data_IF_581401500575
#
_entry.id   IF_581401500575
#
_cell.length_a   1.000
_cell.length_b   1.000
_cell.length_c   1.000
_cell.angle_alpha   90.00
_cell.angle_beta   90.00
_cell.angle_gamma   90.00
#
_symmetry.space_group_name_H-M   'P 1'
#
loop_
_entity.id
_entity.type
_entity.pdbx_description
1 polymer ?
#
# COMPACT_ATOMS: atom_id res chain seq x y z
N UNK A 1 9.28 -18.83 -81.71
CA UNK A 1 8.77 -17.67 -81.03
C UNK A 1 8.49 -17.60 -79.72
N UNK A 2 7.95 -18.98 -79.17
CA UNK A 2 8.18 -19.23 -77.97
C UNK A 2 8.76 -18.96 -76.53
N UNK A 3 10.23 -19.54 -77.24
CA UNK A 3 11.22 -19.42 -76.13
C UNK A 3 11.62 -17.92 -75.80
N UNK A 4 11.10 -16.98 -76.21
CA UNK A 4 11.03 -15.72 -75.56
C UNK A 4 9.79 -15.36 -75.07
N UNK A 5 8.72 -15.32 -75.14
CA UNK A 5 7.53 -15.52 -74.04
C UNK A 5 7.94 -16.45 -72.95
N UNK A 6 8.51 -17.27 -72.77
CA UNK A 6 8.62 -18.43 -71.55
C UNK A 6 9.51 -17.42 -71.05
N UNK A 7 11.05 -17.11 -71.42
CA UNK A 7 11.69 -16.16 -71.01
C UNK A 7 11.27 -15.24 -70.42
N UNK A 8 10.43 -14.38 -70.86
CA UNK A 8 9.65 -12.72 -69.92
C UNK A 8 8.79 -13.31 -69.43
N UNK A 9 7.97 -14.39 -69.07
CA UNK A 9 7.00 -14.84 -68.11
C UNK A 9 8.17 -15.32 -66.88
N UNK A 10 9.38 -15.89 -66.98
CA UNK A 10 9.91 -15.86 -66.18
C UNK A 10 10.58 -15.19 -65.33
N UNK A 11 11.08 -13.63 -66.08
CA UNK A 11 11.66 -12.95 -65.80
C UNK A 11 10.49 -11.90 -64.88
N UNK A 12 9.53 -12.25 -65.31
CA UNK A 12 7.92 -11.38 -64.54
C UNK A 12 7.95 -12.00 -63.28
N UNK A 13 7.94 -13.31 -63.22
CA UNK A 13 8.03 -14.47 -61.93
C UNK A 13 9.37 -14.48 -61.09
N UNK A 14 10.15 -13.81 -61.62
CA UNK A 14 11.85 -13.33 -60.59
C UNK A 14 11.36 -12.45 -59.68
N UNK A 15 11.17 -10.80 -60.59
CA UNK A 15 10.61 -9.57 -60.42
C UNK A 15 9.94 -9.61 -59.24
N UNK A 16 8.25 -10.43 -59.79
CA UNK A 16 7.30 -10.58 -58.65
C UNK A 16 7.75 -11.18 -57.09
N UNK A 17 8.72 -12.24 -57.06
CA UNK A 17 9.45 -13.04 -56.07
C UNK A 17 10.97 -11.60 -54.77
N UNK A 18 11.16 -10.76 -55.43
CA UNK A 18 11.99 -9.94 -55.58
C UNK A 18 11.11 -8.64 -54.74
N UNK A 19 10.26 -8.62 -55.50
CA UNK A 19 8.99 -7.52 -54.42
C UNK A 19 8.34 -7.95 -52.77
N UNK A 20 8.94 -9.16 -52.81
CA UNK A 20 7.91 -9.78 -51.56
C UNK A 20 8.82 -9.10 -50.44
N UNK A 21 7.71 -8.36 -49.51
CA UNK A 21 8.81 -8.57 -48.45
C UNK A 21 9.39 -9.15 -47.20
N UNK A 22 10.31 -8.91 -46.85
CA UNK A 22 10.94 -9.99 -45.77
C UNK A 22 10.01 -9.84 -44.63
N UNK A 23 9.74 -10.52 -44.25
CA UNK A 23 9.08 -11.01 -42.39
C UNK A 23 9.86 -9.84 -41.47
N UNK A 24 11.38 -10.15 -41.24
CA UNK A 24 12.11 -9.62 -39.93
C UNK A 24 12.42 -8.09 -40.74
N UNK A 25 12.79 -7.49 -41.46
CA UNK A 25 13.62 -6.41 -42.27
C UNK A 25 11.93 -5.55 -42.83
N UNK A 26 11.08 -6.06 -43.11
CA UNK A 26 10.40 -5.09 -44.11
C UNK A 26 10.35 -5.00 -45.49
N UNK A 27 11.65 -4.90 -45.85
CA UNK A 27 12.68 -4.60 -47.10
C UNK A 27 12.21 -5.56 -47.78
N UNK A 28 11.87 -5.07 -49.28
CA UNK A 28 11.91 -5.76 -50.36
C UNK A 28 13.47 -6.16 -51.24
N UNK A 29 13.84 -7.02 -51.63
CA UNK A 29 15.29 -7.36 -52.35
C UNK A 29 15.39 -6.48 -53.55
N UNK A 30 14.63 -6.51 -54.51
CA UNK A 30 14.45 -5.59 -55.37
C UNK A 30 14.78 -3.71 -55.18
N UNK A 31 14.01 -3.38 -54.34
CA UNK A 31 14.45 -1.93 -53.76
C UNK A 31 15.79 -1.84 -53.29
N UNK A 32 15.83 -2.84 -52.51
CA UNK A 32 17.58 -2.71 -51.93
C UNK A 32 18.74 -2.93 -52.95
N UNK A 33 18.59 -3.88 -53.77
CA UNK A 33 19.18 -3.95 -54.81
C UNK A 33 19.44 -2.68 -56.03
N UNK A 34 18.06 -2.19 -56.20
CA UNK A 34 18.15 -0.70 -57.00
C UNK A 34 18.98 0.68 -56.12
N UNK A 35 19.16 0.55 -54.82
CA UNK A 35 19.31 1.82 -54.09
C UNK A 35 20.72 1.19 -54.07
N UNK A 36 20.84 0.30 -53.97
CA UNK A 36 22.58 -0.43 -53.86
C UNK A 36 23.25 -0.16 -55.13
N UNK A 37 22.96 -0.21 -56.39
CA UNK A 37 23.39 -0.03 -57.61
C UNK A 37 23.27 1.98 -57.77
N UNK A 38 22.60 2.07 -57.23
CA UNK A 38 22.29 3.75 -57.06
C UNK A 38 23.69 4.42 -56.32
N UNK A 39 23.43 4.13 -55.50
CA UNK A 39 24.68 4.54 -54.37
C UNK A 39 26.30 3.61 -54.83
N UNK A 40 26.05 2.46 -55.51
CA UNK A 40 27.27 2.42 -56.08
C UNK A 40 27.61 3.42 -57.71
N UNK A 41 26.37 3.55 -58.38
CA UNK A 41 27.10 4.41 -59.72
C UNK A 41 27.29 5.91 -58.75
N UNK A 42 26.76 6.48 -57.63
CA UNK A 42 27.03 7.69 -57.10
C UNK A 42 28.59 7.51 -56.84
N UNK A 43 29.62 7.02 -56.07
CA UNK A 43 30.21 6.71 -55.58
C UNK A 43 31.53 6.31 -56.05
N UNK A 44 31.39 5.60 -57.38
CA UNK A 44 32.51 4.76 -58.42
C UNK A 44 33.91 4.81 -57.53
N UNK A 45 33.65 3.68 -56.57
CA UNK A 45 34.83 2.71 -56.14
C UNK A 45 35.63 2.21 -57.15
N UNK A 46 37.13 2.62 -57.43
CA UNK A 46 37.91 1.76 -58.05
C UNK A 46 38.10 0.26 -58.16
N UNK A 47 37.52 -0.50 -56.85
CA UNK A 47 37.55 -1.93 -56.61
C UNK A 47 35.96 -2.19 -56.45
N UNK A 48 34.66 -1.83 -57.16
CA UNK A 48 33.41 -2.04 -57.21
C UNK A 48 32.94 -3.42 -56.22
N UNK A 49 33.62 -4.31 -56.93
CA UNK A 49 33.35 -5.66 -56.04
C UNK A 49 33.43 -6.51 -54.92
N UNK A 50 34.73 -5.59 -54.55
CA UNK A 50 34.95 -5.87 -52.80
C UNK A 50 34.37 -5.36 -51.87
N UNK A 51 33.92 -3.49 -52.41
CA UNK A 51 33.39 -2.56 -51.47
C UNK A 51 31.87 -2.87 -51.86
N UNK A 52 31.28 -4.16 -52.23
CA UNK A 52 29.59 -4.41 -52.81
C UNK A 52 29.04 -4.39 -51.30
N UNK A 53 29.83 -4.95 -50.22
CA UNK A 53 29.38 -5.74 -49.53
C UNK A 53 28.99 -4.54 -48.00
N UNK A 54 30.12 -3.47 -47.94
CA UNK A 54 30.16 -2.89 -46.99
C UNK A 54 29.29 -1.49 -47.50
N UNK A 55 28.95 -1.44 -48.97
CA UNK A 55 27.75 -0.77 -49.33
C UNK A 55 26.41 -1.03 -49.21
N UNK A 56 26.33 -2.26 -49.60
CA UNK A 56 25.19 -3.15 -49.00
C UNK A 56 24.74 -2.69 -47.23
N UNK A 57 25.91 -2.75 -46.34
CA UNK A 57 25.71 -2.80 -45.38
C UNK A 57 24.97 -1.35 -44.79
N UNK A 58 25.97 -0.45 -45.24
CA UNK A 58 25.53 1.61 -45.18
C UNK A 58 24.12 2.12 -45.60
N UNK A 59 23.66 1.31 -46.67
CA UNK A 59 22.45 1.03 -47.04
C UNK A 59 21.23 0.85 -46.05
N UNK A 60 21.45 0.04 -45.52
CA UNK A 60 20.67 -1.25 -44.34
C UNK A 60 20.93 -0.88 -43.20
N UNK A 61 21.72 -0.07 -42.92
CA UNK A 61 22.02 1.26 -42.18
C UNK A 61 21.13 2.39 -41.98
N UNK A 62 21.19 3.51 -42.55
CA UNK A 62 20.41 4.82 -42.87
C UNK A 62 18.93 4.00 -43.07
N UNK A 63 18.53 3.37 -43.61
CA UNK A 63 17.49 2.73 -43.63
C UNK A 63 16.51 2.31 -42.19
N UNK A 64 17.55 1.71 -41.67
CA UNK A 64 16.99 1.69 -40.04
C UNK A 64 16.92 3.03 -39.39
N UNK A 65 17.47 3.70 -39.82
CA UNK A 65 18.02 5.14 -38.80
C UNK A 65 16.39 6.31 -39.07
N UNK A 66 15.44 5.93 -40.27
CA UNK A 66 14.18 6.47 -40.35
C UNK A 66 13.59 5.69 -39.68
N UNK A 67 13.56 4.12 -39.31
CA UNK A 67 12.21 3.82 -38.82
C UNK A 67 12.67 4.28 -37.42
N UNK A 68 13.67 4.60 -36.41
CA UNK A 68 13.62 5.16 -34.96
C UNK A 68 13.09 6.35 -34.78
N UNK A 69 11.54 6.46 -34.81
CA UNK A 69 10.66 7.15 -33.83
C UNK A 69 10.73 6.40 -32.65
N UNK A 70 12.26 6.67 -31.86
CA UNK A 70 11.90 6.00 -30.72
C UNK A 70 10.48 6.52 -29.66
N UNK A 71 9.87 6.92 -29.93
CA UNK A 71 8.81 7.60 -29.25
C UNK A 71 7.84 6.38 -29.60
N UNK A 72 7.85 5.23 -28.67
CA UNK A 72 6.48 4.65 -28.70
C UNK A 72 5.34 5.04 -28.34
N UNK A 73 4.20 5.10 -29.01
CA UNK A 73 2.67 5.75 -28.28
C UNK A 73 2.35 4.52 -27.49
N UNK A 74 2.69 5.35 -25.83
CA UNK A 74 2.36 4.97 -24.95
C UNK A 74 0.77 4.79 -24.89
N UNK A 75 0.30 3.46 -24.29
CA UNK A 75 -0.95 3.26 -24.43
C UNK A 75 -1.22 4.40 -23.49
N UNK A 76 -2.62 5.40 -24.17
CA UNK A 76 -2.99 6.29 -22.84
C UNK A 76 -3.95 6.03 -21.52
N UNK A 77 -3.81 5.11 -21.35
CA UNK A 77 -4.27 4.57 -19.41
C UNK A 77 -3.64 3.24 -19.23
N UNK A 78 -2.26 3.71 -18.70
CA UNK A 78 -1.67 2.87 -17.95
C UNK A 78 -2.69 3.21 -16.36
N UNK A 79 -2.36 2.07 -15.83
CA UNK A 79 -3.01 2.40 -14.11
C UNK A 79 -2.58 3.55 -13.47
N UNK A 80 -0.76 4.27 -13.90
CA UNK A 80 -0.51 5.31 -13.35
C UNK A 80 -1.30 6.46 -13.93
N UNK A 81 -1.48 6.42 -14.93
CA UNK A 81 -2.38 7.86 -15.59
C UNK A 81 -3.98 7.96 -14.30
N UNK A 82 -4.18 6.43 -14.12
CA UNK A 82 -5.80 6.42 -13.27
C UNK A 82 -5.61 6.93 -12.01
N UNK A 83 -4.51 6.43 -11.55
CA UNK A 83 -4.92 7.21 -10.44
C UNK A 83 -3.51 8.49 -9.92
N UNK A 84 -3.16 9.09 -11.15
CA UNK A 84 -2.83 10.45 -11.32
C UNK A 84 -4.14 11.46 -11.74
N UNK A 85 -4.68 10.63 -12.27
CA UNK A 85 -5.88 11.04 -12.59
C UNK A 85 -7.36 11.54 -11.33
N UNK A 86 -7.55 10.30 -10.33
CA UNK A 86 -7.67 10.55 -8.93
C UNK A 86 -6.91 11.24 -7.98
N UNK A 87 -5.61 11.01 -7.63
CA UNK A 87 -4.80 12.45 -6.97
C UNK A 87 -5.06 13.74 -7.28
N UNK A 88 -5.41 13.87 -8.99
CA UNK A 88 -5.71 15.28 -8.89
C UNK A 88 -7.36 15.94 -8.33
N UNK A 89 -7.82 14.87 -8.14
CA UNK A 89 -9.38 15.19 -8.09
C UNK A 89 -8.71 15.94 -6.00
N UNK A 90 -7.86 15.42 -5.36
CA UNK A 90 -7.62 16.19 -4.43
C UNK A 90 -7.23 17.26 -3.84
N UNK A 91 -6.56 17.76 -5.28
CA UNK A 91 -5.90 19.28 -5.02
C UNK A 91 -7.19 20.36 -5.58
N UNK A 92 -8.13 19.99 -5.88
CA UNK A 92 -9.28 20.53 -6.91
C UNK A 92 -10.07 20.86 -6.13
N UNK A 93 -10.36 22.23 -5.37
CA UNK A 93 -11.07 22.59 -4.97
C UNK A 93 -12.67 22.70 -5.60
N UNK A 94 -13.53 22.61 -5.07
CA UNK A 94 -15.05 22.03 -5.57
C UNK A 94 -15.27 23.41 -6.24
N UNK A 95 -15.71 23.90 -7.27
CA UNK A 95 -15.76 25.66 -7.65
C UNK A 95 -17.18 26.29 -6.91
N UNK A 96 -17.60 25.66 -5.85
CA UNK A 96 -19.04 25.85 -5.30
C UNK A 96 -18.96 26.47 -4.36
N UNK A 97 -17.88 26.60 -3.50
CA UNK A 97 -18.07 26.97 -2.26
C UNK A 97 -17.50 28.33 -1.73
N UNK A 98 -17.86 29.40 -2.35
CA UNK A 98 -17.97 30.45 -1.45
C UNK A 98 -18.65 30.31 -0.43
N UNK A 99 -18.11 29.81 0.62
CA UNK A 99 -17.89 30.04 1.91
C UNK A 99 -16.80 30.47 2.32
N UNK A 100 -16.34 31.87 3.19
CA UNK A 100 -15.43 32.04 4.25
C UNK A 100 -15.51 30.43 4.79
N UNK A 101 -14.57 29.71 4.42
CA UNK A 101 -14.34 28.67 5.67
C UNK A 101 -13.99 29.60 6.66
N UNK A 102 -15.36 29.81 7.44
CA UNK A 102 -14.96 29.73 9.10
C UNK A 102 -14.29 28.35 9.40
N UNK A 103 -13.11 28.72 10.16
CA UNK A 103 -11.88 28.37 10.80
C UNK A 103 -12.46 27.01 11.49
N UNK A 104 -12.91 26.23 10.73
CA UNK A 104 -13.76 24.55 11.52
C UNK A 104 -12.02 24.28 12.07
N UNK A 105 -11.91 24.21 12.97
CA UNK A 105 -10.69 23.37 13.63
C UNK A 105 -10.89 22.13 13.43
N UNK A 106 -9.85 21.77 12.13
CA UNK A 106 -9.48 20.34 11.32
C UNK A 106 -9.51 19.39 12.55
N UNK A 107 -9.93 18.79 12.81
CA UNK A 107 -9.52 17.46 13.80
C UNK A 107 -7.84 16.86 13.54
N UNK A 108 -7.67 16.76 12.73
CA UNK A 108 -5.97 16.82 11.84
C UNK A 108 -4.93 17.69 12.83
N UNK A 109 -3.94 17.14 12.86
CA UNK A 109 -3.14 17.30 13.66
C UNK A 109 -2.10 18.60 12.63
N UNK A 110 -1.39 19.19 12.96
CA UNK A 110 -0.57 19.99 12.01
C UNK A 110 0.65 18.96 11.34
N UNK A 111 -0.05 18.35 10.07
CA UNK A 111 0.78 17.11 9.63
C UNK A 111 2.05 18.09 8.63
N UNK A 112 2.28 18.92 8.32
CA UNK A 112 2.94 20.00 7.61
C UNK A 112 3.85 20.22 8.61
N UNK A 113 4.28 20.70 9.83
CA UNK A 113 4.64 20.82 11.01
C UNK A 113 5.01 19.31 11.06
N UNK A 114 4.71 18.60 10.96
CA UNK A 114 5.13 17.38 11.35
C UNK A 114 6.27 16.65 10.66
N UNK A 115 5.96 16.87 9.21
CA UNK A 115 6.27 16.50 8.31
C UNK A 115 7.93 17.35 8.20
N UNK A 116 7.80 18.34 8.56
CA UNK A 116 9.14 19.23 8.65
C UNK A 116 10.09 18.87 9.60
N UNK A 117 9.69 18.97 10.66
CA UNK A 117 10.44 17.68 12.15
C UNK A 117 11.15 16.35 11.30
N UNK A 118 10.32 15.63 10.86
CA UNK A 118 10.77 14.53 10.35
C UNK A 118 11.68 14.15 9.73
N UNK A 119 11.66 15.10 8.51
CA UNK A 119 12.93 15.68 7.31
C UNK A 119 13.98 15.99 7.96
N UNK A 120 14.27 17.04 8.91
CA UNK A 120 15.09 17.60 10.06
C UNK A 120 15.64 16.12 10.46
N UNK A 121 14.97 15.14 10.65
CA UNK A 121 15.41 14.17 11.49
C UNK A 121 15.87 13.05 10.73
N UNK A 122 15.88 13.39 8.97
CA UNK A 122 16.32 12.21 8.17
C UNK A 122 15.13 11.22 8.00
N UNK A 123 14.05 11.35 8.55
CA UNK A 123 13.11 10.13 8.52
C UNK A 123 11.83 10.56 8.41
N UNK A 124 10.82 9.56 7.64
CA UNK A 124 9.71 9.56 7.09
C UNK A 124 9.08 9.73 5.77
N UNK A 125 8.29 10.26 5.53
CA UNK A 125 7.35 9.77 4.03
C UNK A 125 7.99 11.41 3.04
N UNK A 126 8.39 11.62 1.92
CA UNK A 126 8.68 12.52 0.93
C UNK A 126 7.24 13.44 1.20
N UNK A 127 7.80 14.93 0.71
CA UNK A 127 7.43 16.09 1.36
C UNK A 127 5.93 16.06 0.40
N UNK A 128 5.94 15.75 -1.31
CA UNK A 128 5.16 15.28 -1.93
C UNK A 128 3.92 14.30 -1.69
N UNK A 129 4.59 13.25 -0.94
CA UNK A 129 3.55 12.04 -0.33
C UNK A 129 3.26 12.77 0.89
N UNK A 130 4.07 13.26 1.53
CA UNK A 130 2.71 14.00 2.79
C UNK A 130 1.45 14.92 2.42
N UNK A 131 2.09 15.54 1.63
CA UNK A 131 1.01 16.51 1.44
C UNK A 131 -0.17 16.08 0.38
N UNK A 132 0.17 14.91 -0.23
CA UNK A 132 -1.43 13.86 -1.13
C UNK A 132 -1.77 13.20 -0.03
N UNK A 133 -0.80 12.56 0.95
CA UNK A 133 -1.60 11.78 2.07
C UNK A 133 -2.47 12.77 2.89
N UNK A 134 -1.84 13.83 3.48
CA UNK A 134 -2.92 15.07 4.09
C UNK A 134 -4.17 15.62 3.35
N UNK A 135 -4.04 16.05 2.20
CA UNK A 135 -5.29 16.00 1.44
C UNK A 135 -6.57 14.39 1.42
N UNK A 136 -6.18 13.72 1.30
CA UNK A 136 -6.51 11.74 1.14
C UNK A 136 -6.98 12.03 3.04
N UNK A 137 -6.51 12.65 3.57
CA UNK A 137 -6.79 12.37 5.25
C UNK A 137 -7.98 13.32 5.73
N UNK A 138 -8.23 14.87 4.42
CA UNK A 138 -9.20 15.45 4.90
C UNK A 138 -10.35 15.16 4.12
N UNK A 139 -9.87 14.54 2.69
CA UNK A 139 -11.22 14.00 2.61
C UNK A 139 -11.56 12.91 3.61
N UNK A 140 -10.73 12.06 3.77
CA UNK A 140 -11.33 11.05 4.87
C UNK A 140 -12.27 11.83 6.61
N UNK A 141 -11.74 12.69 6.89
CA UNK A 141 -12.18 13.29 7.92
C UNK A 141 -13.64 13.70 7.55
N UNK A 142 -14.00 14.78 6.39
CA UNK A 142 -14.91 15.16 5.50
C UNK A 142 -16.16 14.05 5.31
N UNK A 143 -15.70 12.75 4.85
CA UNK A 143 -16.43 11.78 4.69
C UNK A 143 -17.12 10.86 5.86
N UNK A 144 -16.23 11.05 6.31
CA UNK A 144 -16.96 9.97 7.88
C UNK A 144 -17.05 10.79 9.35
N UNK A 145 -16.87 12.01 9.26
CA UNK A 145 -17.20 13.29 10.33
C UNK A 145 -16.26 12.13 11.56
N UNK A 146 -15.41 12.54 11.43
CA UNK A 146 -14.04 11.89 12.69
C UNK A 146 -14.11 12.70 13.43
N UNK A 147 -14.00 12.62 14.74
CA UNK A 147 -13.41 13.69 15.90
C UNK A 147 -12.15 14.14 16.18
N UNK A 148 -10.90 13.18 16.24
CA UNK A 148 -9.66 13.21 15.86
C UNK A 148 -9.45 12.37 14.68
N UNK A 149 -8.42 12.54 13.95
CA UNK A 149 -8.09 11.79 12.69
C UNK A 149 -6.05 11.84 12.80
N UNK A 150 -5.67 10.93 13.12
CA UNK A 150 -3.89 11.15 13.17
C UNK A 150 -3.60 10.19 11.94
N UNK A 151 -2.61 10.48 11.14
CA UNK A 151 -1.54 9.59 10.29
C UNK A 151 -0.89 8.44 11.37
N UNK A 152 -1.41 7.39 11.55
CA UNK A 152 -0.28 6.47 12.22
C UNK A 152 1.22 6.38 11.29
N UNK A 153 0.77 5.86 9.85
CA UNK A 153 2.32 5.66 9.42
C UNK A 153 1.62 5.25 7.54
N UNK A 154 2.73 4.11 7.28
CA UNK A 154 3.16 3.83 5.63
C UNK A 154 3.33 2.41 6.40
N UNK A 155 2.90 1.22 5.79
CA UNK A 155 3.41 -0.37 6.15
C UNK A 155 3.80 -0.53 4.36
N UNK A 156 4.57 -0.97 4.43
CA UNK A 156 5.01 -1.76 2.99
C UNK A 156 4.41 -2.94 2.97
N UNK A 157 4.19 -3.51 1.51
CA UNK A 157 3.74 -4.49 0.98
C UNK A 157 4.47 -5.42 -0.35
N UNK A 158 4.34 -6.15 -0.76
CA UNK A 158 4.99 -6.83 -1.95
C UNK A 158 4.30 -6.23 -2.96
N UNK A 159 3.06 -6.19 -3.27
CA UNK A 159 2.31 -5.75 -4.66
C UNK A 159 1.98 -4.58 -4.11
N UNK A 160 1.04 -3.97 -2.89
CA UNK A 160 0.55 -3.02 -3.00
C UNK A 160 1.48 -2.25 -1.16
N UNK A 161 1.29 -1.05 -0.95
CA UNK A 161 1.42 -0.48 0.12
C UNK A 161 0.02 0.34 0.94
N UNK A 162 0.49 0.31 2.35
CA UNK A 162 -0.87 0.75 2.78
C UNK A 162 -0.52 1.51 3.70
N UNK A 163 -1.19 2.93 3.87
CA UNK A 163 -1.33 4.33 4.76
C UNK A 163 -2.07 3.90 5.44
N UNK A 164 -1.60 4.12 6.83
CA UNK A 164 -2.97 3.77 8.18
C UNK A 164 -3.16 4.73 8.49
N UNK A 165 -4.36 5.76 8.86
CA UNK A 165 -4.95 6.70 9.75
C UNK A 165 -5.92 5.73 10.90
N UNK A 166 -5.24 6.34 11.73
CA UNK A 166 -6.00 6.40 13.69
C UNK A 166 -7.14 7.74 13.37
N UNK A 167 -8.04 6.80 14.24
CA UNK A 167 -9.13 7.73 14.34
C UNK A 167 -10.30 7.69 15.33
N UNK A 168 -10.94 8.48 15.96
CA UNK A 168 -11.60 8.35 17.51
C UNK A 168 -13.40 8.31 16.32
N UNK A 169 -13.91 7.98 16.21
CA UNK A 169 -15.52 7.68 15.71
C UNK A 169 -16.36 8.07 17.35
N UNK A 170 -17.29 9.21 16.99
CA UNK A 170 -18.37 9.16 17.80
C UNK A 170 -19.28 8.66 17.58
N UNK A 171 -19.55 7.42 18.46
CA UNK A 171 -20.70 6.33 18.18
C UNK A 171 -20.61 5.28 18.22
N UNK A 172 -20.78 4.24 19.29
CA UNK A 172 -20.85 3.00 19.80
C UNK A 172 -21.02 2.46 18.44
N UNK A 173 -20.42 2.09 17.58
CA UNK A 173 -20.77 1.34 15.82
C UNK A 173 -20.81 0.24 16.25
N UNK A 174 -21.50 -0.71 17.06
CA UNK A 174 -21.37 -1.67 17.14
C UNK A 174 -21.94 -2.80 15.90
N UNK A 175 -21.67 -2.36 14.67
CA UNK A 175 -22.53 -2.93 13.75
C UNK A 175 -21.77 -3.72 13.09
N UNK A 176 -20.77 -4.67 13.05
CA UNK A 176 -20.13 -5.41 12.12
C UNK A 176 -19.51 -6.77 13.03
N UNK A 177 -19.44 -6.82 14.44
CA UNK A 177 -18.62 -7.88 14.82
C UNK A 177 -19.89 -8.80 15.55
N UNK A 178 -20.57 -9.05 15.30
CA UNK A 178 -21.45 -10.52 15.27
C UNK A 178 -20.67 -11.63 14.66
N UNK A 179 -19.77 -11.87 15.61
CA UNK A 179 -19.72 -13.83 15.16
C UNK A 179 -20.37 -14.52 15.07
N UNK A 180 -21.07 -15.08 13.99
CA UNK A 180 -22.12 -16.15 13.74
C UNK A 180 -22.18 -16.96 14.68
N UNK A 181 -22.65 -17.12 15.71
CA UNK A 181 -22.70 -17.94 16.60
C UNK A 181 -22.76 -20.10 16.03
N UNK A 182 -21.48 -20.23 16.37
CA UNK A 182 -21.05 -21.26 15.82
C UNK A 182 -22.25 -22.52 16.10
N UNK A 183 -22.93 -22.79 15.91
CA UNK A 183 -23.77 -23.65 15.84
C UNK A 183 -23.40 -25.08 17.03
N UNK A 184 -23.33 -25.32 18.16
CA UNK A 184 -23.22 -26.45 19.09
C UNK A 184 -23.78 -27.02 18.38
N UNK A 185 -23.29 -28.29 17.55
CA UNK A 185 -24.06 -29.45 17.42
C UNK A 185 -24.01 -30.16 18.46
N UNK A 186 -25.08 -30.05 19.14
CA UNK A 186 -25.69 -31.28 20.29
C UNK A 186 -25.74 -32.83 19.68
N UNK A 187 -24.67 -33.52 19.18
CA UNK A 187 -24.90 -34.86 18.96
C UNK A 187 -24.92 -35.76 20.34
N UNK A 188 -26.60 -35.75 20.28
CA UNK A 188 -27.04 -37.22 21.08
C UNK A 188 -26.65 -38.54 20.94
N UNK A 189 -25.91 -38.62 21.76
CA UNK A 189 -25.22 -40.15 21.73
C UNK A 189 -25.79 -40.67 22.73
N UNK A 190 -26.39 -41.99 22.55
CA UNK A 190 -27.21 -42.86 23.42
C UNK A 190 -26.02 -44.20 23.61
N UNK A 191 -26.48 -44.13 25.29
CA UNK A 191 -25.54 -45.00 26.02
C UNK A 191 -25.40 -46.41 25.30
N UNK A 192 -23.88 -46.65 25.30
CA UNK A 192 -23.42 -48.04 25.43
C UNK A 192 -22.40 -48.29 26.46
N UNK A 193 -22.77 -48.98 27.44
CA UNK A 193 -21.63 -49.30 28.27
C UNK A 193 -20.02 -50.46 27.72
N UNK A 194 -19.10 -49.79 27.38
CA UNK A 194 -17.91 -50.42 27.07
C UNK A 194 -17.09 -49.63 27.24
N UNK A 195 -16.09 -50.09 28.52
CA UNK A 195 -14.85 -49.37 29.17
C UNK A 195 -14.43 -47.44 28.61
N UNK A 196 -14.32 -47.04 29.84
CA UNK A 196 -14.32 -45.85 29.68
C UNK A 196 -13.00 -45.50 29.97
N UNK A 197 -11.85 -45.63 28.56
CA UNK A 197 -10.62 -44.64 28.59
C UNK A 197 -10.66 -43.18 30.01
N UNK A 198 -9.52 -43.07 30.50
CA UNK A 198 -9.47 -41.85 31.43
C UNK A 198 -10.05 -40.43 30.94
N UNK A 199 -11.31 -39.74 30.79
CA UNK A 199 -11.18 -38.75 30.14
C UNK A 199 -10.02 -37.50 30.20
N UNK A 200 -9.77 -36.80 29.50
CA UNK A 200 -8.78 -36.12 29.15
C UNK A 200 -9.27 -34.70 29.99
N UNK A 201 -8.21 -34.88 31.25
CA UNK A 201 -8.89 -33.62 32.32
C UNK A 201 -8.37 -32.07 31.74
N UNK A 202 -7.97 -31.83 30.65
CA UNK A 202 -7.58 -30.73 29.54
C UNK A 202 -8.76 -30.12 29.63
N UNK A 203 -9.11 -28.50 30.32
CA UNK A 203 -9.75 -27.98 29.80
C UNK A 203 -8.87 -26.82 29.00
N UNK A 204 -9.36 -26.65 27.55
CA UNK A 204 -9.13 -25.80 26.81
C UNK A 204 -8.54 -24.31 27.68
N UNK A 205 -7.69 -23.59 27.40
CA UNK A 205 -7.13 -22.32 28.62
C UNK A 205 -8.74 -21.57 27.40
N UNK A 206 -8.98 -21.03 28.47
CA UNK A 206 -10.65 -20.11 28.37
C UNK A 206 -10.08 -18.89 27.27
N UNK A 207 -10.53 -18.82 26.56
CA UNK A 207 -10.72 -17.81 25.29
C UNK A 207 -10.67 -16.34 25.99
N UNK A 208 -9.51 -15.57 26.05
CA UNK A 208 -9.55 -14.35 26.86
C UNK A 208 -10.85 -13.61 25.95
N UNK A 209 -11.78 -13.26 26.81
CA UNK A 209 -12.63 -12.02 25.88
C UNK A 209 -12.26 -10.91 25.05
N UNK A 210 -12.78 -10.91 23.72
CA UNK A 210 -12.47 -9.46 23.02
C UNK A 210 -12.83 -8.24 23.82
N UNK A 211 -11.86 -7.46 23.82
CA UNK A 211 -11.71 -6.03 24.70
C UNK A 211 -13.26 -5.57 24.16
N UNK A 212 -13.93 -4.18 24.27
CA UNK A 212 -15.23 -4.07 23.53
C UNK A 212 -14.87 -2.80 22.96
N UNK A 213 -15.38 -2.22 21.91
CA UNK A 213 -14.79 -1.21 21.16
C UNK A 213 -15.00 0.15 22.04
N UNK A 214 -13.78 0.69 21.99
CA UNK A 214 -13.42 2.21 22.87
C UNK A 214 -12.29 1.86 24.13
N UNK A 215 -12.02 0.27 24.35
CA UNK A 215 -11.60 0.19 25.95
C UNK A 215 -9.65 -0.56 24.96
N UNK A 216 -9.23 -0.37 25.91
CA UNK A 216 -7.56 -0.94 25.64
C UNK A 216 -7.23 -0.60 24.22
N UNK A 217 -6.68 -2.15 23.26
CA UNK A 217 -6.42 -2.09 22.17
C UNK A 217 -7.49 -1.55 21.31
N UNK A 218 -8.50 -1.31 21.60
CA UNK A 218 -9.77 -1.45 20.29
C UNK A 218 -9.87 0.05 20.62
N UNK A 219 -9.42 0.84 21.22
CA UNK A 219 -9.68 2.82 21.76
C UNK A 219 -9.55 3.07 20.62
N UNK A 220 -8.74 3.21 19.35
CA UNK A 220 -8.84 3.91 18.42
C UNK A 220 -9.40 2.64 17.10
N UNK A 221 -9.98 3.66 16.15
CA UNK A 221 -9.89 2.71 14.80
C UNK A 221 -9.56 3.06 13.90
N UNK A 222 -8.94 2.42 12.67
CA UNK A 222 -7.91 2.20 11.81
C UNK A 222 -8.37 2.36 10.46
N UNK A 223 -8.32 3.21 9.87
CA UNK A 223 -8.57 3.48 7.86
C UNK A 223 -7.21 2.77 7.59
N UNK A 224 -7.70 2.39 6.01
CA UNK A 224 -6.29 1.81 5.36
C UNK A 224 -6.79 2.03 4.14
N UNK A 225 -5.65 3.04 3.27
CA UNK A 225 -5.82 3.35 1.94
C UNK A 225 -4.38 2.63 1.16
N UNK A 226 -4.53 2.42 -0.02
CA UNK A 226 -3.02 1.57 -0.69
C UNK A 226 -2.54 2.37 -1.70
N UNK A 227 -3.05 3.76 -1.80
CA UNK A 227 -2.72 5.21 -2.66
C UNK A 227 -3.35 6.29 -2.22
N UNK A 228 -3.18 7.20 -2.15
CA UNK A 228 -3.44 8.69 -1.49
C UNK A 228 -4.62 8.53 -2.87
N UNK A 229 -5.86 9.40 -2.00
CA UNK A 229 -7.01 9.18 -3.33
C UNK A 229 -7.62 8.01 -4.10
N UNK A 230 -7.31 6.72 -3.36
CA UNK A 230 -8.26 5.99 -3.18
C UNK A 230 -9.60 5.45 -1.56
N UNK A 231 -10.36 4.80 -2.41
CA UNK A 231 -11.24 4.54 -0.95
C UNK A 231 -10.47 4.32 0.44
N UNK A 232 -10.99 4.78 1.28
CA UNK A 232 -10.36 4.39 2.39
C UNK A 232 -11.34 3.09 2.86
N UNK A 233 -10.64 2.03 3.55
CA UNK A 233 -11.27 0.95 4.15
C UNK A 233 -10.97 0.81 5.98
N UNK A 234 -12.22 0.73 6.47
CA UNK A 234 -12.31 0.28 7.71
C UNK A 234 -11.47 -0.85 8.36
N UNK A 235 -10.52 -0.74 9.39
CA UNK A 235 -9.92 -2.22 9.88
C UNK A 235 -10.71 -2.69 11.01
N UNK A 236 -10.78 -4.36 11.12
CA UNK A 236 -12.11 -5.18 12.01
C UNK A 236 -11.25 -4.94 13.23
N UNK A 237 -11.91 -4.96 14.59
CA UNK A 237 -11.63 -4.75 15.96
C UNK A 237 -10.47 -6.28 15.92
N UNK A 238 -9.45 -5.89 17.10
CA UNK A 238 -8.52 -6.72 17.39
C UNK A 238 -8.85 -7.94 18.27
N UNK A 239 -8.95 -8.83 18.39
CA UNK A 239 -8.89 -10.35 19.32
C UNK A 239 -7.47 -10.30 20.20
N UNK A 240 -6.96 -10.68 21.44
CA UNK A 240 -6.60 -11.13 22.11
C UNK A 240 -5.60 -12.58 21.44
N UNK A 241 -6.32 -13.18 20.82
CA UNK A 241 -5.86 -14.29 20.28
C UNK A 241 -4.81 -14.09 18.78
N UNK A 242 -5.65 -13.05 18.14
CA UNK A 242 -4.36 -12.74 17.16
C UNK A 242 -3.43 -11.98 17.34
N UNK A 243 -3.37 -11.47 18.14
CA UNK A 243 -2.19 -10.62 18.97
C UNK A 243 -0.99 -11.45 19.12
N UNK A 244 -1.64 -12.80 19.88
CA UNK A 244 -0.76 -13.46 20.05
C UNK A 244 -0.12 -14.47 19.20
N UNK A 245 -1.17 -14.81 18.24
CA UNK A 245 -0.87 -15.86 17.22
C UNK A 245 0.25 -14.58 16.46
N UNK A 246 0.12 -13.45 16.12
CA UNK A 246 0.65 -12.56 15.62
C UNK A 246 2.29 -12.18 15.90
N UNK A 247 2.38 -12.45 17.53
CA UNK A 247 3.82 -12.63 18.16
C UNK A 247 4.43 -13.27 17.65
N UNK A 248 4.23 -14.63 17.16
CA UNK A 248 4.42 -15.54 16.82
C UNK A 248 4.87 -16.49 15.40
N UNK A 249 4.84 -15.20 14.50
CA UNK A 249 4.35 -15.31 12.90
C UNK A 249 5.12 -14.42 12.70
N UNK A 250 6.32 -14.59 11.36
CA UNK A 250 7.09 -13.48 10.44
C UNK A 250 6.37 -13.57 9.23
N UNK A 251 5.63 -12.39 8.85
CA UNK A 251 5.02 -13.08 7.36
C UNK A 251 5.20 -11.21 7.14
N UNK A 252 5.12 -10.89 5.60
CA UNK A 252 5.54 -10.13 4.91
C UNK A 252 3.95 -9.77 3.94
N UNK A 253 3.74 -8.58 4.14
CA UNK A 253 2.49 -7.88 3.57
C UNK A 253 1.99 -8.32 2.26
N UNK A 254 0.72 -8.68 1.44
CA UNK A 254 0.88 -8.70 0.05
C UNK A 254 -0.09 -6.93 -0.76
N UNK A 255 -0.06 -6.42 0.45
CA UNK A 255 -1.14 -5.47 -0.28
C UNK A 255 -2.78 -5.56 -0.81
N UNK A 256 -2.87 -6.70 -0.15
CA UNK A 256 -4.55 -7.42 -0.68
C UNK A 256 -4.81 -7.78 0.63
N UNK A 257 -5.72 -7.11 1.54
CA UNK A 257 -6.77 -6.91 2.87
C UNK A 257 -7.24 -8.25 2.85
N UNK A 258 -8.21 -8.90 1.85
CA UNK A 258 -8.14 -10.34 1.70
C UNK A 258 -7.34 -11.57 1.57
N UNK A 259 -6.27 -11.56 1.79
CA UNK A 259 -5.28 -12.45 1.37
C UNK A 259 -5.32 -13.27 2.75
N UNK A 260 -5.58 -14.65 2.77
CA UNK A 260 -5.54 -15.75 3.83
C UNK A 260 -3.79 -16.25 4.38
N UNK A 261 -3.74 -15.79 5.68
CA UNK A 261 -2.69 -15.98 6.20
C UNK A 261 -2.23 -17.54 6.45
N UNK A 262 -1.27 -18.24 5.63
CA UNK A 262 -0.75 -19.54 5.76
C UNK A 262 0.26 -19.34 6.90
N UNK A 263 0.18 -19.54 7.94
CA UNK A 263 1.44 -19.70 8.85
C UNK A 263 1.09 -21.12 9.34
N UNK A 264 2.55 -21.43 10.70
CA UNK A 264 2.63 -22.58 11.34
C UNK A 264 2.93 -21.37 12.53
N UNK A 265 2.49 -21.52 14.22
CA UNK A 265 0.45 -21.57 14.42
C UNK A 265 -0.38 -21.08 13.23
N UNK A 266 -1.41 -21.57 13.08
CA UNK A 266 -2.78 -20.82 12.28
C UNK A 266 -2.74 -19.08 12.85
N UNK A 267 -2.95 -18.61 11.95
CA UNK A 267 -3.54 -17.59 12.23
C UNK A 267 -4.88 -17.24 12.09
N UNK A 268 -5.69 -16.91 13.41
CA UNK A 268 -7.64 -15.99 12.95
C UNK A 268 -7.41 -15.51 12.76
N UNK A 269 -7.51 -15.60 11.07
CA UNK A 269 -8.26 -14.34 10.17
C UNK A 269 -7.22 -13.85 9.01
N UNK A 270 -7.74 -13.02 8.41
CA UNK A 270 -7.23 -12.65 6.59
C UNK A 270 -5.91 -11.99 7.09
N UNK A 271 -5.43 -10.99 6.05
CA UNK A 271 -4.52 -10.08 6.25
C UNK A 271 -5.01 -8.60 6.60
N UNK A 272 -6.13 -8.26 6.56
CA UNK A 272 -6.86 -7.41 7.68
C UNK A 272 -6.38 -7.31 9.17
N UNK A 273 -6.93 -8.39 9.42
CA UNK A 273 -6.64 -8.99 11.18
C UNK A 273 -5.49 -9.14 11.21
N UNK A 274 -4.13 -8.73 10.66
CA UNK A 274 -2.57 -9.13 10.90
C UNK A 274 -2.41 -8.20 10.62
N UNK A 275 -2.90 -7.61 10.18
CA UNK A 275 -2.60 -5.90 9.83
C UNK A 275 -2.66 -4.90 11.31
N UNK A 276 -4.17 -5.46 11.47
CA UNK A 276 -4.59 -4.96 12.76
C UNK A 276 -3.82 -4.96 13.98
N UNK A 277 -3.25 -6.39 14.07
CA UNK A 277 -2.63 -7.15 15.26
C UNK A 277 -1.33 -6.63 15.33
N UNK A 278 -0.75 -6.25 14.23
CA UNK A 278 1.03 -5.68 13.96
C UNK A 278 0.36 -3.99 14.40
N UNK A 279 -0.40 -3.45 13.93
CA UNK A 279 -0.56 -2.00 14.73
C UNK A 279 -0.95 -1.83 15.58
N UNK A 280 -1.49 -2.87 16.62
CA UNK A 280 -1.88 -2.76 18.43
C UNK A 280 -0.62 -2.74 18.57
N UNK A 281 0.31 -3.80 18.03
CA UNK A 281 1.80 -4.11 18.77
C UNK A 281 2.73 -2.88 18.45
N UNK A 282 2.55 -2.45 17.45
CA UNK A 282 3.22 -1.22 17.38
C UNK A 282 2.97 -0.20 17.85
N UNK A 283 1.76 0.46 17.66
CA UNK A 283 1.46 1.31 18.83
C UNK A 283 1.60 1.24 20.47
N UNK A 284 1.15 0.16 21.14
CA UNK A 284 1.59 0.36 22.73
C UNK A 284 3.13 0.37 22.69
N UNK A 285 4.19 -0.54 21.31
CA UNK A 285 5.67 -0.53 21.60
C UNK A 285 6.27 1.08 21.49
N UNK A 286 5.70 2.19 20.66
CA UNK A 286 6.46 2.80 19.48
C UNK A 286 5.56 4.31 19.67
N UNK A 287 4.68 4.44 20.62
CA UNK A 287 4.28 5.58 20.78
C UNK A 287 4.86 6.11 22.16
N UNK A 288 5.43 7.00 22.33
CA UNK A 288 6.01 8.17 23.43
C UNK A 288 6.18 9.30 23.33
N UNK A 289 5.49 9.90 24.22
CA UNK A 289 6.03 11.46 24.70
C UNK A 289 7.52 12.09 25.25
N UNK A 290 7.38 13.35 25.41
CA UNK A 290 8.54 14.00 26.61
C UNK A 290 7.88 13.69 27.79
N UNK A 291 9.06 13.28 28.84
CA UNK A 291 8.49 13.35 30.01
C UNK A 291 7.58 14.32 30.42
N UNK A 292 6.67 14.27 31.18
CA UNK A 292 6.07 15.23 31.87
C UNK A 292 5.23 16.32 30.77
N UNK A 293 4.97 15.89 29.71
CA UNK A 293 4.25 16.30 28.89
C UNK A 293 3.13 15.87 28.88
N UNK A 294 2.53 14.60 29.03
CA UNK A 294 1.01 14.55 29.60
C UNK A 294 0.94 13.92 30.96
N UNK A 295 0.08 14.17 31.44
CA UNK A 295 -0.33 14.48 33.43
C UNK A 295 -1.39 13.32 33.27
N UNK A 296 -1.49 12.20 34.18
CA UNK A 296 -2.31 11.20 34.47
C UNK A 296 -3.75 11.90 35.49
N UNK A 297 -4.76 12.03 34.33
CA UNK A 297 -5.88 12.32 35.96
C UNK A 297 -6.15 11.11 36.33
N UNK A 298 -5.95 11.32 38.19
CA UNK A 298 -6.29 10.04 38.75
C UNK A 298 -7.21 10.76 39.09
N UNK A 299 -8.65 10.15 38.55
CA UNK A 299 -9.77 10.78 39.47
C UNK A 299 -10.07 9.51 40.57
N UNK A 300 -10.06 10.20 41.78
CA UNK A 300 -10.20 9.71 42.92
C UNK A 300 -11.87 9.71 43.24
N UNK A 301 -11.94 8.31 42.58
CA UNK A 301 -13.21 7.80 43.02
C UNK A 301 -13.13 6.54 43.24
N UNK A 302 -14.17 6.46 44.07
CA UNK A 302 -14.25 5.28 45.13
C UNK A 302 -14.25 3.92 44.42
N UNK A 303 -14.15 2.85 45.62
CA UNK A 303 -13.71 1.24 45.56
C UNK A 303 -14.64 0.76 44.57
N UNK A 304 -14.69 -0.03 43.34
CA UNK A 304 -15.30 -0.86 43.07
C UNK A 304 -16.32 -0.84 41.57
N UNK A 305 -15.83 -1.28 40.67
CA UNK A 305 -16.23 -1.48 39.28
C UNK A 305 -16.06 0.36 38.70
N UNK A 306 -14.78 -0.01 37.89
CA UNK A 306 -14.72 0.07 36.44
C UNK A 306 -12.78 0.19 35.82
N UNK A 307 -12.35 -0.02 34.64
CA UNK A 307 -11.40 -0.35 34.75
C UNK A 307 -10.17 0.83 34.07
N UNK A 308 -9.00 1.08 34.85
CA UNK A 308 -9.23 2.75 34.49
C UNK A 308 -8.80 3.31 33.16
N UNK A 309 -9.59 4.28 33.14
CA UNK A 309 -9.41 5.11 31.80
C UNK A 309 -8.29 5.88 32.28
N UNK A 310 -7.18 5.74 32.01
CA UNK A 310 -6.09 6.44 31.86
C UNK A 310 -6.14 7.63 30.82
N UNK A 311 -7.23 8.42 31.34
CA UNK A 311 -7.80 9.85 30.48
C UNK A 311 -5.98 10.78 30.72
N UNK A 312 -5.07 11.10 29.93
CA UNK A 312 -4.11 11.39 29.82
C UNK A 312 -4.39 12.87 29.41
N UNK A 313 -3.98 13.93 30.08
CA UNK A 313 -4.28 15.13 29.48
C UNK A 313 -3.04 15.71 29.39
N UNK A 314 -2.65 16.72 27.91
CA UNK A 314 -1.04 17.25 28.02
C UNK A 314 -1.15 18.91 29.18
N UNK A 315 -0.16 18.58 29.56
CA UNK A 315 0.36 19.77 31.05
C UNK A 315 0.10 21.14 30.11
N UNK A 316 -0.65 21.69 30.46
CA UNK A 316 -0.12 23.33 29.92
C UNK A 316 0.85 23.69 30.65
N UNK A 317 1.37 23.17 31.63
CA UNK A 317 2.98 23.87 32.04
C UNK A 317 3.68 23.11 31.86
N UNK A 318 3.98 22.57 30.46
CA UNK A 318 5.12 21.68 30.69
C UNK A 318 6.40 22.78 29.33
N UNK A 319 7.34 23.16 30.24
CA UNK A 319 8.53 23.86 29.35
C UNK A 319 8.93 22.91 28.29
N UNK A 320 9.15 23.48 27.13
CA UNK A 320 9.99 22.40 26.12
C UNK A 320 11.05 21.90 26.29
N UNK A 321 11.57 20.99 26.66
CA UNK A 321 13.38 20.36 26.50
C UNK A 321 13.68 20.65 25.06
N UNK A 322 14.53 21.14 25.27
CA UNK A 322 15.87 21.47 23.22
C UNK A 322 15.94 20.30 22.75
N UNK A 323 16.29 20.20 21.57
CA UNK A 323 15.90 19.24 21.01
C UNK A 323 16.98 18.37 20.83
N UNK A 324 18.39 18.88 21.19
CA UNK A 324 19.52 18.23 21.70
C UNK A 324 19.73 17.65 22.96
N UNK A 325 18.91 18.01 23.91
CA UNK A 325 19.23 16.89 25.24
C UNK A 325 17.82 15.88 24.96
N UNK A 326 16.54 15.70 24.10
CA UNK A 326 16.09 15.59 24.05
C UNK A 326 16.58 13.82 22.95
N UNK A 327 17.67 14.41 22.57
CA UNK A 327 18.28 13.21 21.73
C UNK A 327 19.48 12.55 22.04
N UNK A 328 19.94 13.42 23.45
CA UNK A 328 20.89 13.05 24.09
C UNK A 328 20.65 11.31 24.96
N UNK A 329 19.40 11.98 25.62
CA UNK A 329 18.89 10.07 26.68
C UNK A 329 17.64 9.88 26.00
N UNK A 330 17.43 8.58 25.92
CA UNK A 330 15.97 7.47 25.81
C UNK A 330 15.22 8.07 27.55
N UNK A 331 15.69 8.77 28.11
CA UNK A 331 15.17 8.77 29.82
C UNK A 331 14.01 9.95 29.62
N UNK A 332 14.51 10.77 29.02
CA UNK A 332 13.36 11.78 28.21
C UNK A 332 12.12 11.39 27.42
N UNK A 333 11.88 10.18 27.17
CA UNK A 333 10.85 9.58 26.42
C UNK A 333 10.10 8.42 27.62
N UNK A 334 8.54 8.89 27.73
CA UNK A 334 7.69 8.15 28.07
C UNK A 334 6.44 7.51 27.52
N UNK A 335 6.20 6.32 27.86
CA UNK A 335 5.36 6.04 27.03
C UNK A 335 3.99 6.01 27.57
N UNK A 336 3.20 6.96 26.49
CA UNK A 336 1.55 7.27 27.41
C UNK A 336 0.32 6.60 26.81
N UNK A 337 0.71 5.00 25.85
CA UNK A 337 0.12 4.10 25.77
C UNK A 337 0.36 3.28 26.57
N UNK A 338 -0.84 2.98 27.07
CA UNK A 338 -0.52 1.27 27.89
C UNK A 338 -0.31 0.22 27.59
N UNK A 339 0.64 -0.57 27.97
CA UNK A 339 1.40 -1.81 27.31
C UNK A 339 0.67 -2.82 27.35
N UNK A 340 0.62 -3.53 25.76
CA UNK A 340 -0.02 -5.22 25.68
C UNK A 340 0.44 -5.67 26.74
N UNK A 341 0.11 -6.50 27.32
CA UNK A 341 0.91 -7.61 28.67
C UNK A 341 0.56 -8.82 27.85
N UNK A 342 1.44 -9.78 28.34
CA UNK A 342 1.85 -11.38 27.66
C UNK A 342 0.39 -11.79 27.72
N UNK A 343 -0.67 -11.43 28.88
CA UNK A 343 -1.78 -11.96 28.52
C UNK A 343 -2.74 -11.29 27.24
N UNK A 344 -2.02 -10.47 26.91
CA UNK A 344 -2.79 -9.81 25.42
C UNK A 344 -3.94 -9.01 26.10
N UNK A 345 -3.59 -8.24 27.17
CA UNK A 345 -4.76 -6.97 27.48
C UNK A 345 -3.97 -6.19 27.80
N UNK A 346 -4.63 -5.12 27.83
CA UNK A 346 -4.19 -3.43 28.34
C UNK A 346 -4.38 -3.11 29.38
#
# INVERSE_FOLDING_TARGET
MDGKEERVQSAAAFKSYMLKNSTKSNLNLYDHLTRLLTKLMDEQPQNAVDVIEDISSDVKRGLLEEMQSTLQDLPETTADVELAKQQRLLFTRPKDVDHEEELVETPLPNVSELSFYLEQAGVGLGREEMQRIFLALKQLVESQLLLQCRLWGKILGTENSYIVAEAVVEGDDHSIDEPAEEEEREVDTQENEIDQLPQSTYKLPSVVPKEATGTGANKFVYFVCNEPGLPWVKLPSVSPAQITAARQIRKIFTGKLDTPIVSYPPFPGNEANYLRAQIARISAGTQVSPQGFYQVLEEEGDEEDEVSQSNYEPNPDFEGIPAAEMAESLSNWVHHVQHILLQVRV
#
